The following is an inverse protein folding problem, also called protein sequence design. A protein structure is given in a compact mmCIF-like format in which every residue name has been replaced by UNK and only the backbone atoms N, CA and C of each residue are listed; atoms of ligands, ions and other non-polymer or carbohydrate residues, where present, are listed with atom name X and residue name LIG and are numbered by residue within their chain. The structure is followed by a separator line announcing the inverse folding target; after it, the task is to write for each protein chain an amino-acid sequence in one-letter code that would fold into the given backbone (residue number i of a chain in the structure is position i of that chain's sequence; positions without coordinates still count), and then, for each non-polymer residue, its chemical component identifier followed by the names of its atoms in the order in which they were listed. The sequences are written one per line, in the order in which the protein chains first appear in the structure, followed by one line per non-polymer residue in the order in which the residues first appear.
data_IF_855634828648
#
_entry.id   IF_855634828648
#
_cell.length_a   1.000
_cell.length_b   1.000
_cell.length_c   1.000
_cell.angle_alpha   90.00
_cell.angle_beta   90.00
_cell.angle_gamma   90.00
#
_symmetry.space_group_name_H-M   'P 1'
#
loop_
_entity.id
_entity.type
_entity.pdbx_description
1 polymer ?
#
# COMPACT_ATOMS: atom_id res chain seq x y z
N UNK A 1 -13.95 2.96 -1.89
CA UNK A 1 -13.18 2.99 -3.03
C UNK A 1 -13.86 4.56 -3.36
N UNK A 2 -13.01 4.94 -3.16
CA UNK A 2 -13.56 6.53 -3.28
C UNK A 2 -14.08 7.09 -3.99
N UNK A 3 -15.37 7.91 -4.56
CA UNK A 3 -16.21 8.37 -5.93
C UNK A 3 -15.90 9.97 -6.07
N UNK A 4 -15.44 10.49 -7.25
CA UNK A 4 -15.61 11.78 -7.77
C UNK A 4 -16.61 12.12 -7.02
N UNK A 5 -16.40 13.69 -6.70
CA UNK A 5 -17.45 15.01 -6.02
C UNK A 5 -18.46 14.84 -7.04
N UNK A 6 -18.19 14.98 -8.26
CA UNK A 6 -19.23 15.32 -9.15
C UNK A 6 -20.09 13.88 -9.41
N UNK A 7 -19.85 12.76 -8.78
CA UNK A 7 -21.13 11.86 -9.15
C UNK A 7 -21.72 11.57 -7.59
N UNK A 8 -20.61 12.43 -6.62
CA UNK A 8 -21.55 12.00 -5.31
C UNK A 8 -22.00 13.59 -4.32
N UNK A 9 -21.75 14.33 -4.60
CA UNK A 9 -22.42 15.86 -4.23
C UNK A 9 -21.99 16.93 -5.66
N UNK A 10 -22.49 16.87 -6.68
CA UNK A 10 -21.89 18.12 -8.15
C UNK A 10 -22.06 18.96 -8.02
N UNK A 11 -23.22 19.51 -6.86
CA UNK A 11 -23.21 21.18 -6.22
C UNK A 11 -22.56 21.35 -5.39
N UNK A 12 -21.70 20.53 -4.32
CA UNK A 12 -21.38 20.85 -3.35
C UNK A 12 -20.23 21.62 -3.34
N UNK A 13 -20.13 23.21 -2.66
CA UNK A 13 -18.72 23.56 -2.09
C UNK A 13 -17.38 22.54 -1.90
N UNK A 14 -16.82 23.90 -1.93
CA UNK A 14 -15.05 22.89 -1.77
C UNK A 14 -14.00 23.53 -1.58
N UNK A 15 -13.50 23.22 -0.78
CA UNK A 15 -12.37 24.13 -0.15
C UNK A 15 -11.15 23.00 0.02
N UNK A 16 -10.27 23.81 -1.11
CA UNK A 16 -8.96 22.98 -0.67
C UNK A 16 -8.01 23.33 -0.67
N UNK A 17 -7.47 23.00 0.45
CA UNK A 17 -5.71 23.44 0.92
C UNK A 17 -5.86 22.94 2.63
N UNK A 18 -4.96 22.84 2.94
CA UNK A 18 -4.30 22.78 4.49
C UNK A 18 -3.69 24.53 4.94
N UNK A 19 -3.37 25.25 3.87
CA UNK A 19 -2.84 26.79 4.35
C UNK A 19 -4.76 27.73 5.03
N UNK A 20 -4.42 27.25 6.18
CA UNK A 20 -5.83 28.60 6.81
C UNK A 20 -6.83 27.35 7.81
N UNK A 21 -7.49 26.71 6.39
CA UNK A 21 -8.76 26.11 7.03
C UNK A 21 -8.11 24.87 7.24
N UNK A 22 -6.90 24.28 7.14
CA UNK A 22 -7.31 22.64 8.13
C UNK A 22 -8.19 21.71 8.06
N UNK A 23 -8.71 21.52 7.19
CA UNK A 23 -9.81 20.74 7.01
C UNK A 23 -9.67 19.36 7.54
N UNK A 24 -8.39 18.47 8.40
CA UNK A 24 -8.21 17.70 8.84
C UNK A 24 -8.43 18.19 10.44
N UNK A 25 -8.33 19.20 10.97
CA UNK A 25 -9.04 19.75 12.14
C UNK A 25 -10.44 19.74 12.50
N UNK A 26 -10.91 20.05 11.01
CA UNK A 26 -12.62 19.64 11.42
C UNK A 26 -13.10 19.01 11.12
N UNK A 27 -12.36 17.55 10.98
CA UNK A 27 -12.95 16.32 10.61
C UNK A 27 -12.03 15.50 11.53
N UNK A 28 -11.65 15.73 13.04
CA UNK A 28 -10.65 14.81 13.60
C UNK A 28 -11.10 13.19 13.81
N UNK A 29 -11.95 13.05 13.67
CA UNK A 29 -12.18 11.37 13.67
C UNK A 29 -11.63 10.51 12.51
N UNK A 30 -11.60 11.23 11.01
CA UNK A 30 -11.61 11.29 10.16
C UNK A 30 -9.70 11.49 9.98
N UNK A 31 -9.33 12.29 10.37
CA UNK A 31 -8.17 12.58 10.51
C UNK A 31 -7.06 11.77 11.13
N UNK A 32 -7.86 10.77 12.28
CA UNK A 32 -7.00 9.60 13.11
C UNK A 32 -7.34 8.44 12.04
N UNK A 33 -7.89 8.20 11.48
CA UNK A 33 -8.17 7.21 10.59
C UNK A 33 -7.18 7.32 9.33
N UNK A 34 -6.93 8.34 8.84
CA UNK A 34 -5.89 8.72 7.67
C UNK A 34 -5.16 8.68 8.44
N UNK A 35 -4.29 8.94 9.58
CA UNK A 35 -3.12 8.82 9.61
C UNK A 35 -3.27 7.07 10.31
N UNK A 36 -3.75 6.65 10.65
CA UNK A 36 -3.66 5.15 10.89
C UNK A 36 -3.25 4.87 9.59
N UNK A 37 -3.87 4.86 8.69
CA UNK A 37 -3.65 4.54 7.25
C UNK A 37 -2.02 4.44 6.70
N UNK A 38 -1.72 5.95 7.18
CA UNK A 38 -0.64 6.47 6.49
C UNK A 38 0.78 5.69 7.18
N UNK A 39 0.21 5.29 8.65
CA UNK A 39 1.06 4.53 9.29
C UNK A 39 1.12 3.16 9.34
N UNK A 40 0.28 2.68 8.65
CA UNK A 40 0.16 1.14 8.51
C UNK A 40 1.39 0.53 7.46
N UNK A 41 1.88 1.78 6.73
CA UNK A 41 2.62 1.55 5.87
C UNK A 41 3.71 1.14 5.99
N UNK A 42 4.26 1.61 7.56
CA UNK A 42 5.47 1.79 7.84
C UNK A 42 5.88 -0.05 7.90
N UNK A 43 4.81 -1.12 8.72
CA UNK A 43 4.31 -1.92 8.49
C UNK A 43 5.05 -2.81 6.96
N UNK A 44 4.64 -2.38 6.10
CA UNK A 44 5.08 -3.21 4.67
C UNK A 44 6.36 -2.80 4.57
N UNK A 45 6.49 -1.89 4.43
CA UNK A 45 8.30 -1.07 4.64
C UNK A 45 9.34 -2.25 5.39
N UNK A 46 8.92 -2.66 6.44
CA UNK A 46 9.60 -2.85 7.42
C UNK A 46 9.26 -4.20 6.99
N UNK A 47 8.06 -5.63 6.90
CA UNK A 47 8.29 -6.51 6.21
C UNK A 47 9.34 -7.14 4.83
N UNK A 48 9.22 -5.45 3.72
CA UNK A 48 9.91 -5.68 2.87
C UNK A 48 11.40 -5.77 2.97
N UNK A 49 11.89 -4.49 3.99
CA UNK A 49 13.48 -4.84 4.03
C UNK A 49 13.86 -6.32 4.92
N UNK A 50 12.69 -7.05 5.41
CA UNK A 50 12.71 -8.14 6.07
C UNK A 50 13.25 -9.12 5.04
N UNK A 51 12.23 -9.07 3.78
CA UNK A 51 12.51 -10.30 3.30
C UNK A 51 13.56 -9.72 2.26
N UNK A 52 14.36 -8.70 1.97
CA UNK A 52 15.65 -8.36 1.22
C UNK A 52 16.62 -9.13 1.70
N UNK A 53 16.36 -8.68 3.41
CA UNK A 53 17.60 -8.97 4.52
C UNK A 53 17.42 -10.45 4.18
N UNK A 54 16.21 -11.61 4.14
CA UNK A 54 16.31 -13.15 4.31
C UNK A 54 17.24 -13.89 2.63
N UNK A 55 16.44 -12.83 1.76
CA UNK A 55 17.39 -13.24 0.35
C UNK A 55 18.82 -12.91 0.21
N UNK A 56 19.31 -12.16 1.57
CA UNK A 56 20.72 -12.93 1.76
C UNK A 56 21.34 -13.32 2.76
N UNK A 57 20.69 -14.56 3.65
CA UNK A 57 20.64 -15.05 4.50
C UNK A 57 21.08 -14.48 5.82
N UNK A 58 20.12 -13.46 6.09
CA UNK A 58 19.65 -13.09 7.53
C UNK A 58 21.04 -12.24 8.46
N UNK A 59 20.28 -11.53 9.16
CA UNK A 59 20.85 -10.36 9.99
C UNK A 59 22.11 -10.03 9.75
N UNK A 60 22.06 -9.13 8.48
CA UNK A 60 23.20 -8.62 7.66
C UNK A 60 22.63 -6.97 7.52
N UNK A 61 23.58 -6.53 8.73
CA UNK A 61 23.62 -4.85 8.63
C UNK A 61 23.80 -4.17 7.25
N UNK A 62 24.66 -4.25 6.73
CA UNK A 62 25.19 -3.90 5.41
C UNK A 62 24.38 -3.75 4.09
N UNK A 63 23.76 -5.03 4.19
CA UNK A 63 22.01 -5.76 3.39
C UNK A 63 21.27 -4.44 3.67
N UNK A 64 21.23 -4.05 5.35
CA UNK A 64 20.17 -3.52 5.57
C UNK A 64 20.59 -1.75 5.36
N UNK A 65 21.78 -1.53 5.04
CA UNK A 65 22.00 -0.05 4.99
C UNK A 65 21.35 -0.05 3.38
N UNK A 66 22.33 -0.70 2.69
CA UNK A 66 21.65 -1.00 0.95
C UNK A 66 20.34 -0.79 0.53
N UNK A 67 19.93 -1.68 0.88
CA UNK A 67 17.90 -1.70 0.91
C UNK A 67 17.58 0.18 1.52
N UNK A 68 18.15 0.47 2.80
CA UNK A 68 17.27 1.63 3.24
C UNK A 68 18.18 3.06 2.05
N UNK A 69 19.30 2.77 1.81
CA UNK A 69 19.81 3.95 0.38
C UNK A 69 18.36 3.73 -0.80
N UNK A 70 18.05 2.94 -0.96
CA UNK A 70 17.22 2.65 -2.24
C UNK A 70 15.96 3.62 -2.12
N UNK A 71 15.88 4.95 -3.03
CA UNK A 71 14.83 5.90 -3.33
C UNK A 71 13.81 4.78 -3.67
N UNK A 72 12.80 5.09 -3.19
CA UNK A 72 11.23 4.86 -3.68
C UNK A 72 10.93 3.62 -3.31
N UNK A 73 9.49 3.17 -4.03
CA UNK A 73 9.23 1.56 -3.95
C UNK A 73 9.61 1.08 -4.91
N UNK A 74 9.92 1.69 -5.66
CA UNK A 74 10.12 1.12 -6.80
C UNK A 74 11.05 0.11 -7.34
N UNK A 75 12.11 1.10 -6.78
CA UNK A 75 13.62 0.61 -6.67
C UNK A 75 13.80 -0.69 -5.29
N UNK A 76 13.34 -0.44 -4.30
CA UNK A 76 12.78 -1.17 -3.77
C UNK A 76 12.16 -2.85 -3.84
N UNK A 77 11.52 -2.64 -4.71
CA UNK A 77 10.65 -3.91 -5.34
C UNK A 77 11.56 -4.68 -6.33
N UNK A 78 12.28 -3.48 -7.08
CA UNK A 78 12.82 -3.65 -8.16
C UNK A 78 14.24 -5.03 -7.37
N UNK A 79 14.48 -4.49 -6.35
CA UNK A 79 15.87 -5.28 -5.70
C UNK A 79 15.76 -6.84 -5.16
N UNK A 80 14.63 -6.65 -4.32
CA UNK A 80 14.08 -7.64 -3.99
C UNK A 80 13.40 -8.92 -5.05
N UNK A 81 12.92 -8.39 -6.01
CA UNK A 81 12.75 -9.14 -7.62
C UNK A 81 13.83 -9.90 -7.52
N UNK A 82 14.57 -8.77 -8.09
CA UNK A 82 16.21 -9.25 -8.35
C UNK A 82 17.09 -10.55 -8.03
N UNK A 83 17.54 -9.97 -6.53
CA UNK A 83 17.46 -11.17 -5.49
C UNK A 83 16.58 -12.76 -5.10
N UNK A 84 15.47 -12.38 -5.51
CA UNK A 84 14.66 -13.40 -5.22
C UNK A 84 14.91 -14.07 -6.90
N UNK A 85 14.78 -13.85 -7.78
CA UNK A 85 14.97 -14.29 -9.16
C UNK A 85 16.93 -15.29 -9.43
N UNK A 86 17.76 -14.81 -8.10
CA UNK A 86 18.64 -15.22 -8.19
C UNK A 86 18.83 -16.52 -7.35
N UNK A 87 17.94 -16.41 -5.95
CA UNK A 87 18.33 -17.40 -4.54
C UNK A 87 16.90 -18.10 -5.04
N UNK A 88 15.92 -17.88 -5.71
CA UNK A 88 14.66 -19.00 -5.83
C UNK A 88 14.71 -19.65 -7.78
N UNK A 89 15.96 -19.00 -7.93
CA UNK A 89 16.24 -20.51 -9.80
C UNK A 89 15.19 -21.47 -10.23
N UNK A 90 15.15 -21.90 -8.88
CA UNK A 90 14.74 -23.70 -8.92
C UNK A 90 13.32 -24.08 -8.16
N UNK A 91 12.90 -22.59 -7.52
CA UNK A 91 11.82 -22.75 -6.83
C UNK A 91 11.09 -21.54 -7.54
N UNK A 92 10.30 -21.88 -8.65
CA UNK A 92 8.95 -20.97 -9.12
C UNK A 92 7.78 -21.10 -8.54
N UNK A 93 7.04 -21.72 -7.72
CA UNK A 93 6.16 -21.38 -7.34
C UNK A 93 6.40 -20.26 -6.48
N UNK A 94 7.78 -20.46 -5.20
CA UNK A 94 7.69 -19.32 -4.21
C UNK A 94 7.85 -17.76 -5.19
N UNK A 95 8.58 -18.14 -6.25
CA UNK A 95 9.00 -16.53 -7.07
C UNK A 95 7.70 -15.87 -7.52
N UNK A 96 6.92 -16.64 -8.24
CA UNK A 96 5.35 -16.21 -8.76
C UNK A 96 4.43 -15.82 -7.69
N UNK A 97 4.70 -16.49 -6.24
CA UNK A 97 4.11 -16.24 -5.04
C UNK A 97 4.71 -14.42 -4.57
N UNK A 98 5.90 -14.42 -4.85
CA UNK A 98 6.90 -13.32 -4.03
C UNK A 98 6.25 -12.66 -5.16
N UNK A 99 6.42 -12.27 -6.48
CA UNK A 99 6.08 -11.87 -7.42
C UNK A 99 4.51 -10.72 -7.33
N UNK A 100 3.46 -11.80 -6.87
CA UNK A 100 2.40 -11.81 -6.83
C UNK A 100 1.90 -10.83 -5.73
N UNK A 101 2.96 -10.91 -4.58
CA UNK A 101 2.92 -10.08 -3.15
C UNK A 101 3.77 -8.74 -3.55
N UNK A 102 4.36 -8.54 -4.33
CA UNK A 102 5.25 -7.23 -4.76
C UNK A 102 4.26 -6.53 -5.87
N UNK A 103 3.56 -7.02 -6.76
CA UNK A 103 2.56 -6.20 -7.35
C UNK A 103 1.23 -5.92 -6.41
N UNK A 104 0.94 -6.50 -5.79
CA UNK A 104 0.17 -6.20 -4.59
C UNK A 104 0.75 -4.60 -3.81
N UNK A 105 1.67 -5.20 -3.12
CA UNK A 105 2.49 -3.41 -2.57
C UNK A 105 2.26 -2.30 -3.64
N UNK A 106 2.85 -3.00 -4.52
CA UNK A 106 2.45 -1.21 -5.67
C UNK A 106 1.05 -1.09 -5.70
N UNK A 107 -0.15 -1.56 -5.67
CA UNK A 107 -1.09 -1.32 -5.64
C UNK A 107 -1.45 -0.87 -4.21
N UNK A 108 -1.61 -1.05 -3.41
CA UNK A 108 -1.36 -0.21 -2.07
C UNK A 108 -0.63 0.98 -1.75
N UNK A 109 0.56 0.80 -2.34
CA UNK A 109 1.50 2.10 -2.42
C UNK A 109 0.41 3.09 -3.26
N UNK A 110 -0.10 3.23 -3.78
CA UNK A 110 -1.09 4.11 -4.88
C UNK A 110 -2.10 4.93 -3.63
N UNK A 111 -2.46 3.88 -3.29
CA UNK A 111 -3.47 4.53 -2.45
C UNK A 111 -2.72 5.03 -0.98
N UNK A 112 -2.28 5.04 -0.25
CA UNK A 112 -1.18 5.34 0.68
C UNK A 112 -0.86 6.50 0.06
N UNK A 113 -0.05 6.70 -0.77
CA UNK A 113 0.33 7.42 -1.87
C UNK A 113 -0.13 9.23 -2.21
N UNK A 114 -1.63 8.55 -2.34
CA UNK A 114 -2.77 9.48 -2.35
C UNK A 114 -3.39 10.43 -1.14
N UNK A 115 -3.37 9.81 0.27
CA UNK A 115 -3.06 10.21 1.53
C UNK A 115 -2.05 11.17 1.84
N UNK A 116 -1.20 10.60 1.30
CA UNK A 116 0.28 11.05 2.25
C UNK A 116 0.51 12.53 1.25
N UNK A 117 0.12 12.52 -0.48
CA UNK A 117 0.74 13.31 -1.06
C UNK A 117 -0.33 14.20 -1.96
N UNK A 118 -1.24 13.66 -1.92
CA UNK A 118 -2.29 14.87 -2.61
C UNK A 118 -3.28 16.11 -1.59
N UNK A 119 -3.29 17.11 -1.81
CA UNK A 119 -3.92 18.03 -1.17
C UNK A 119 -5.56 17.77 -1.02
N UNK A 120 -5.48 18.40 0.15
CA UNK A 120 -6.31 17.51 1.33
C UNK A 120 -7.48 19.05 1.40
N UNK A 121 -8.90 18.63 1.49
CA UNK A 121 -9.73 19.53 1.63
C UNK A 121 -11.16 18.80 2.34
N UNK A 122 -12.62 20.13 2.21
CA UNK A 122 -13.57 19.61 2.67
C UNK A 122 -14.76 20.53 2.16
N UNK A 123 -15.91 19.81 2.45
CA UNK A 123 -16.76 20.74 1.92
C UNK A 123 -18.00 20.52 3.09
N UNK A 124 -18.70 22.08 3.30
CA UNK A 124 -19.66 22.14 4.45
C UNK A 124 -20.86 20.82 4.17
N UNK A 125 -21.13 20.28 3.06
CA UNK A 125 -22.15 19.93 2.06
C UNK A 125 -21.88 17.71 2.78
N UNK A 126 -20.38 18.10 2.65
CA UNK A 126 -20.18 16.33 3.44
C UNK A 126 -19.42 16.34 4.36
N UNK A 127 -20.35 16.26 5.86
CA UNK A 127 -19.62 16.52 7.25
C UNK A 127 -19.19 15.21 7.30
N UNK A 128 -20.00 14.55 6.97
CA UNK A 128 -18.66 12.63 7.07
C UNK A 128 -17.72 12.55 6.24
N UNK A 129 -17.22 13.39 5.27
CA UNK A 129 -15.80 13.66 3.91
C UNK A 129 -15.10 14.23 4.63
N UNK A 130 -13.89 14.18 3.95
CA UNK A 130 -13.42 14.58 3.24
C UNK A 130 -12.33 14.45 1.97
N UNK A 131 -11.94 15.53 1.20
CA UNK A 131 -11.75 15.46 0.26
C UNK A 131 -10.16 15.24 -0.28
N UNK A 132 -9.83 14.37 -1.23
CA UNK A 132 -8.48 14.64 -2.03
C UNK A 132 -8.37 15.04 -3.46
N UNK A 133 -7.83 15.55 -3.96
CA UNK A 133 -7.02 16.09 -5.07
C UNK A 133 -5.74 16.19 -5.23
N UNK A 134 -5.96 15.31 -6.55
CA UNK A 134 -4.13 15.74 -7.10
C UNK A 134 -3.70 16.82 -7.44
N UNK A 135 -2.87 17.40 -6.60
CA UNK A 135 -2.10 18.34 -6.90
C UNK A 135 -1.65 19.25 -8.25
N UNK A 136 -1.27 17.83 -9.09
CA UNK A 136 -1.31 18.00 -11.45
C UNK A 136 -2.73 18.84 -11.29
N UNK A 137 -3.86 18.44 -11.06
CA UNK A 137 -4.90 19.21 -11.36
C UNK A 137 -5.22 20.72 -10.97
N UNK A 138 -4.99 20.98 -10.27
CA UNK A 138 -5.18 22.32 -9.41
C UNK A 138 -4.41 23.08 -9.62
N UNK A 139 -3.99 23.05 -11.11
CA UNK A 139 -2.84 24.09 -11.80
C UNK A 139 -3.74 24.35 -12.30
N UNK A 140 -4.62 24.06 -13.03
CA UNK A 140 -6.28 24.80 -13.66
C UNK A 140 -7.02 24.81 -12.92
N UNK A 141 -8.62 25.10 -13.39
CA UNK A 141 -9.60 25.12 -13.25
C UNK A 141 -10.15 23.91 -12.39
N UNK A 142 -10.31 23.92 -11.06
CA UNK A 142 -10.34 22.58 -10.56
C UNK A 142 -12.05 21.62 -10.89
N UNK A 143 -11.98 20.46 -11.69
CA UNK A 143 -12.94 19.89 -11.98
C UNK A 143 -13.28 19.34 -10.86
N UNK A 144 -14.70 18.81 -10.36
CA UNK A 144 -15.08 17.99 -9.72
C UNK A 144 -14.61 16.40 -9.84
N UNK A 145 -14.98 15.91 -10.96
CA UNK A 145 -14.48 15.04 -11.45
C UNK A 145 -13.12 14.46 -10.93
N UNK A 146 -11.98 15.70 -10.66
CA UNK A 146 -10.74 14.98 -10.06
C UNK A 146 -10.92 15.20 -8.56
N UNK A 147 -12.21 15.33 -8.09
CA UNK A 147 -11.80 15.70 -6.52
C UNK A 147 -12.62 14.41 -6.29
N UNK A 148 -11.78 13.85 -5.36
CA UNK A 148 -12.45 12.25 -4.34
C UNK A 148 -12.74 12.37 -2.98
N UNK A 149 -13.91 11.87 -2.93
CA UNK A 149 -14.71 11.77 -1.49
C UNK A 149 -13.99 10.85 -0.81
N UNK A 150 -13.81 10.61 0.60
CA UNK A 150 -13.15 10.04 0.95
C UNK A 150 -13.62 9.96 2.79
N UNK A 151 -14.19 8.98 2.74
CA UNK A 151 -15.08 8.55 3.92
C UNK A 151 -13.99 7.41 5.15
N UNK A 152 -14.57 7.32 6.50
CA UNK A 152 -14.09 6.41 7.67
C UNK A 152 -13.81 5.40 6.69
N UNK A 153 -14.77 4.55 6.03
CA UNK A 153 -14.55 2.95 5.50
C UNK A 153 -13.44 3.00 4.37
N UNK A 154 -13.05 4.13 3.75
CA UNK A 154 -12.12 3.79 2.93
C UNK A 154 -11.09 3.89 3.35
N UNK A 155 -10.30 4.85 4.51
CA UNK A 155 -9.22 4.38 5.27
C UNK A 155 -9.15 3.57 6.01
N UNK A 156 -10.21 2.99 6.71
CA UNK A 156 -10.40 1.99 6.85
C UNK A 156 -9.90 0.43 6.39
N UNK A 157 -10.55 0.51 4.91
CA UNK A 157 -9.95 -0.48 3.88
C UNK A 157 -8.62 -0.33 3.24
N UNK A 158 -7.72 0.86 3.05
CA UNK A 158 -6.43 0.45 3.42
C UNK A 158 -5.66 0.21 4.64
N UNK A 159 -5.95 0.61 5.57
CA UNK A 159 -5.36 -0.15 6.63
C UNK A 159 -5.23 -1.60 6.33
N UNK A 160 -7.02 -1.96 6.93
CA UNK A 160 -7.03 -3.73 6.60
C UNK A 160 -5.95 -4.03 5.28
N UNK A 161 -5.80 -3.39 3.99
CA UNK A 161 -5.05 -4.05 2.95
C UNK A 161 -3.69 -4.23 3.02
N UNK A 162 -3.37 -3.05 4.28
CA UNK A 162 -1.52 -2.92 4.80
C UNK A 162 -1.70 -4.68 5.54
N UNK A 163 -2.93 -4.51 6.59
CA UNK A 163 -2.43 -5.36 7.46
C UNK A 163 -2.10 -6.80 6.91
N UNK A 164 -3.29 -7.22 5.87
CA UNK A 164 -3.36 -8.02 4.92
C UNK A 164 -1.87 -8.10 4.27
N UNK A 165 -1.47 -7.93 3.91
CA UNK A 165 -0.50 -7.71 2.88
C UNK A 165 0.88 -7.75 3.70
N UNK A 166 1.11 -7.17 5.02
CA UNK A 166 2.02 -7.72 5.89
C UNK A 166 2.00 -8.87 6.54
N UNK A 167 0.90 -9.51 6.87
CA UNK A 167 0.49 -11.14 6.79
C UNK A 167 1.11 -12.04 5.61
N UNK A 168 1.05 -11.41 4.53
CA UNK A 168 1.71 -12.35 3.34
C UNK A 168 3.30 -12.00 3.09
N UNK A 169 3.70 -11.05 3.63
CA UNK A 169 5.41 -10.83 3.45
C UNK A 169 6.05 -11.38 4.35
N UNK A 170 5.25 -11.26 6.44
CA UNK A 170 5.36 -12.44 6.94
C UNK A 170 5.26 -13.93 6.73
N UNK A 171 4.08 -14.54 6.54
CA UNK A 171 4.34 -15.58 5.97
C UNK A 171 5.13 -16.27 4.72
N UNK A 172 5.87 -15.15 3.99
CA UNK A 172 6.57 -15.86 3.04
C UNK A 172 7.99 -15.32 3.48
N UNK A 173 8.50 -14.86 4.43
CA UNK A 173 9.85 -14.84 5.35
C UNK A 173 9.98 -16.09 6.01
N UNK A 174 8.48 -16.95 7.20
CA UNK A 174 8.63 -18.22 7.24
C UNK A 174 9.12 -19.42 5.95
N UNK A 175 8.06 -18.82 4.87
CA UNK A 175 8.59 -19.88 4.05
C UNK A 175 10.15 -19.82 3.56
N UNK A 176 11.03 -18.57 3.46
CA UNK A 176 12.52 -18.55 2.60
C UNK A 176 12.80 -19.01 3.50
N UNK A 177 12.94 -19.13 5.35
CA UNK A 177 13.57 -19.33 6.24
C UNK A 177 13.88 -21.34 6.41
N UNK A 178 12.66 -21.78 5.62
CA UNK A 178 12.67 -23.49 5.81
C UNK A 178 11.83 -23.64 6.90
N UNK A 179 10.82 -22.45 7.53
CA UNK A 179 10.05 -22.53 9.00
C UNK A 179 9.25 -23.50 9.35
N UNK A 180 9.26 -24.46 10.66
CA UNK A 180 8.17 -25.68 10.53
C UNK A 180 6.86 -25.08 10.42
N UNK A 181 6.49 -24.14 10.05
CA UNK A 181 4.81 -23.58 9.45
C UNK A 181 4.61 -24.24 8.00
N UNK A 182 5.65 -23.96 7.38
CA UNK A 182 5.79 -24.20 6.39
C UNK A 182 6.13 -25.66 5.59
N UNK A 183 5.86 -27.01 6.96
CA UNK A 183 6.13 -28.37 6.84
C UNK A 183 5.53 -28.82 5.68
N UNK A 184 5.98 -29.48 4.69
CA UNK A 184 5.20 -29.83 3.46
C UNK A 184 4.72 -29.09 2.32
N UNK A 185 5.54 -27.75 2.21
CA UNK A 185 4.82 -26.86 1.52
C UNK A 185 3.76 -26.01 1.59
N UNK A 186 2.87 -26.51 2.77
CA UNK A 186 1.25 -25.57 3.58
C UNK A 186 1.18 -24.58 3.36
N UNK A 187 2.22 -23.42 3.78
CA UNK A 187 1.60 -22.27 4.15
C UNK A 187 2.11 -21.48 2.74
N UNK A 188 3.27 -21.96 1.92
CA UNK A 188 3.58 -21.73 -0.04
C UNK A 188 1.87 -22.04 -0.59
N UNK A 189 1.18 -23.17 -0.08
CA UNK A 189 -0.16 -23.37 -0.83
C UNK A 189 -1.27 -22.42 -0.09
N UNK A 190 -0.93 -22.25 0.92
CA UNK A 190 -2.34 -21.69 1.61
C UNK A 190 -1.96 -19.92 1.22
N UNK A 191 -0.79 -19.32 1.18
CA UNK A 191 -0.75 -18.30 0.51
C UNK A 191 -0.93 -18.13 -0.61
N UNK A 192 -0.61 -18.81 -1.66
CA UNK A 192 -1.03 -19.28 -3.28
C UNK A 192 -2.79 -19.28 -3.18
N UNK A 193 -3.66 -19.78 -2.28
CA UNK A 193 -4.50 -19.59 -2.19
C UNK A 193 -5.52 -18.35 -1.91
N UNK A 194 -4.70 -17.21 -1.10
CA UNK A 194 -5.43 -15.97 -0.51
C UNK A 194 -6.23 -15.61 -2.03
N UNK A 195 -6.85 -15.25 -1.89
CA UNK A 195 -8.13 -14.75 -3.00
C UNK A 195 -7.16 -13.35 -4.14
N UNK A 196 -6.50 -12.50 -3.34
CA UNK A 196 -5.95 -11.27 -3.60
C UNK A 196 -4.73 -11.88 -4.64
N UNK A 197 -4.08 -12.80 -3.97
CA UNK A 197 -2.52 -13.30 -4.52
C UNK A 197 -2.86 -14.62 -5.78
N UNK A 198 -4.01 -15.55 -5.87
CA UNK A 198 -4.48 -15.65 -6.88
C UNK A 198 -5.09 -15.47 -8.09
N UNK A 199 -6.30 -13.79 -7.66
CA UNK A 199 -6.11 -12.82 -8.96
C UNK A 199 -4.55 -11.99 -9.31
N UNK A 200 -3.69 -12.11 -8.70
CA UNK A 200 -2.16 -11.64 -9.16
C UNK A 200 -1.89 -13.03 -10.00
N UNK A 201 -1.78 -14.06 -9.63
CA UNK A 201 -1.15 -15.21 -10.25
C UNK A 201 -1.78 -15.84 -11.66
N UNK A 202 -3.29 -15.18 -11.49
CA UNK A 202 -3.99 -15.74 -13.11
C UNK A 202 -3.73 -14.33 -13.74
N UNK A 203 -3.42 -13.60 -13.41
CA UNK A 203 -2.77 -12.62 -14.60
C UNK A 203 -1.31 -12.34 -15.30
N UNK A 204 -0.72 -13.31 -14.47
CA UNK A 204 1.22 -13.74 -14.97
C UNK A 204 0.82 -14.80 -15.60
N UNK A 205 0.00 -15.80 -15.88
CA UNK A 205 -0.53 -17.35 -16.77
C UNK A 205 -0.21 -16.28 -18.41
#
# INVERSE_FOLDING_TARGET
MPQPLSRVAPEAGIVIGNAGDRPLARHPDLAVLAIEAIASWSNVESFMLGLFVELFGGHNSLVTEVFLSLDGQAAKSAAINAAAASVLKDRDPELRVLRAILAIVKTNEKDRNKLAHWTWGDSPNLPDAVLLVDPRTTVHELDRSDVYVYRAQDFIAITQANDRLCGYGLRFRFILRGHVENRDGRLLAQLAAEQEIQERLARQQ
#
